data_IF_083116256014
#
_entry.id   IF_083116256014
#
_cell.length_a   1.000
_cell.length_b   1.000
_cell.length_c   1.000
_cell.angle_alpha   90.00
_cell.angle_beta   90.00
_cell.angle_gamma   90.00
#
_symmetry.space_group_name_H-M   'P 1'
#
loop_
_entity.id
_entity.type
_entity.pdbx_description
1 polymer ?
#
# COMPACT_ATOMS: atom_id res chain seq x y z
N UNK A 1 19.64 12.14 17.68
CA UNK A 1 20.49 11.43 16.57
C UNK A 1 20.71 10.54 16.21
N UNK A 2 19.73 9.33 15.36
CA UNK A 2 20.16 8.12 15.19
C UNK A 2 18.98 7.59 14.04
N UNK A 3 19.05 7.69 13.05
CA UNK A 3 18.23 7.25 12.02
C UNK A 3 19.28 6.84 10.84
N UNK A 4 20.40 6.09 11.38
CA UNK A 4 20.79 5.47 10.93
C UNK A 4 20.15 3.92 10.18
N UNK A 5 19.83 4.02 8.76
CA UNK A 5 19.21 2.68 8.09
C UNK A 5 19.91 1.62 8.62
N UNK A 6 19.58 0.64 9.05
CA UNK A 6 20.54 -0.83 9.11
C UNK A 6 21.14 -1.10 7.52
N UNK A 7 22.60 -1.12 7.97
CA UNK A 7 23.78 -1.32 6.61
C UNK A 7 23.88 -2.64 6.92
N UNK A 8 23.35 -3.55 6.13
CA UNK A 8 23.41 -4.90 6.20
C UNK A 8 25.00 -4.94 5.13
N UNK A 9 25.84 -6.51 5.69
CA UNK A 9 26.54 -6.43 4.93
C UNK A 9 26.67 -8.33 4.14
N UNK A 10 27.09 -8.42 3.20
CA UNK A 10 27.26 -9.70 2.17
C UNK A 10 29.20 -9.91 2.64
N UNK A 11 29.49 -10.88 3.02
CA UNK A 11 30.50 -11.52 3.53
C UNK A 11 30.78 -12.41 2.18
N UNK A 12 31.42 -12.78 1.13
CA UNK A 12 31.97 -13.67 0.43
C UNK A 12 33.62 -14.32 0.45
N UNK A 13 33.30 -15.35 0.81
CA UNK A 13 34.95 -16.28 1.28
C UNK A 13 34.92 -16.98 -0.09
N UNK A 14 36.04 -16.79 -0.50
CA UNK A 14 36.07 -17.74 -1.74
C UNK A 14 37.55 -18.20 -1.33
N UNK A 15 37.54 -19.66 -2.09
CA UNK A 15 38.94 -20.41 -1.06
C UNK A 15 39.04 -21.55 -2.74
N UNK A 16 40.80 -21.76 -3.26
CA UNK A 16 40.85 -22.18 -4.36
C UNK A 16 41.08 -23.56 -4.10
N UNK A 17 41.25 -24.25 -4.80
CA UNK A 17 42.20 -25.78 -4.83
C UNK A 17 43.47 -25.99 -4.13
N UNK A 18 43.81 -25.04 -4.28
CA UNK A 18 45.33 -24.78 -4.01
C UNK A 18 45.24 -23.93 -1.92
N UNK A 19 44.11 -23.81 -1.55
CA UNK A 19 43.52 -23.53 -0.09
C UNK A 19 44.24 -21.91 -0.48
N UNK A 20 44.04 -21.11 -1.28
CA UNK A 20 44.19 -19.57 -1.02
C UNK A 20 42.88 -18.96 -0.70
N UNK A 21 42.74 -18.04 0.19
CA UNK A 21 41.81 -17.83 0.92
C UNK A 21 41.27 -15.88 0.38
N UNK A 22 40.30 -15.89 -0.19
CA UNK A 22 39.94 -14.32 -0.40
C UNK A 22 38.95 -14.02 0.24
N UNK A 23 38.30 -12.83 1.22
CA UNK A 23 37.11 -12.21 1.92
C UNK A 23 36.96 -11.24 0.56
N UNK A 24 35.11 -10.85 0.65
CA UNK A 24 34.94 -9.36 0.19
C UNK A 24 33.90 -9.36 0.81
N UNK A 25 33.38 -7.84 1.36
CA UNK A 25 32.71 -7.60 1.84
C UNK A 25 32.03 -6.41 0.83
N UNK A 26 30.57 -6.85 0.76
CA UNK A 26 29.71 -5.64 0.19
C UNK A 26 28.33 -5.10 1.44
N UNK A 27 28.83 -4.06 1.55
CA UNK A 27 27.67 -3.25 1.99
C UNK A 27 26.67 -2.38 1.43
N UNK A 28 25.39 -2.75 1.84
CA UNK A 28 23.85 -2.03 1.61
C UNK A 28 23.15 -1.71 2.45
N UNK A 29 22.10 -1.17 1.67
CA UNK A 29 21.17 -0.67 2.63
C UNK A 29 19.65 -1.46 2.00
N UNK A 30 19.12 -2.30 2.95
CA UNK A 30 18.06 -2.61 2.97
C UNK A 30 16.54 -1.89 2.92
N UNK A 31 15.30 -1.61 2.66
CA UNK A 31 14.47 -1.08 2.81
C UNK A 31 13.07 -1.81 2.51
N UNK A 32 12.20 -2.76 3.66
CA UNK A 32 11.05 -3.14 3.65
C UNK A 32 10.03 -2.39 2.19
N UNK A 33 9.25 -3.86 1.56
CA UNK A 33 8.04 -2.77 0.38
C UNK A 33 7.61 -1.88 1.03
N UNK A 34 6.94 -0.83 0.77
CA UNK A 34 6.06 -0.08 1.48
C UNK A 34 4.53 -0.47 2.01
N UNK A 35 4.20 -0.73 3.33
CA UNK A 35 2.74 -2.16 3.16
C UNK A 35 1.83 -1.01 3.28
N UNK A 36 0.93 -1.18 2.24
CA UNK A 36 -0.48 -1.27 2.10
C UNK A 36 -1.36 -2.00 3.19
N UNK A 37 -2.05 -2.32 3.78
CA UNK A 37 -2.76 -2.72 4.95
C UNK A 37 -4.24 -2.96 4.49
N UNK A 38 -4.43 -3.84 3.29
CA UNK A 38 -5.88 -4.16 3.46
C UNK A 38 -6.43 -5.18 4.56
N UNK A 39 -7.30 -4.87 4.73
CA UNK A 39 -8.10 -6.21 6.10
C UNK A 39 -8.99 -6.54 5.08
N UNK A 40 -9.82 -7.61 4.97
CA UNK A 40 -10.76 -8.10 4.47
C UNK A 40 -12.08 -7.57 5.12
N UNK A 41 -12.41 -6.88 4.36
CA UNK A 41 -13.26 -5.71 4.97
C UNK A 41 -14.76 -6.16 5.03
N UNK A 42 -15.34 -6.17 5.85
CA UNK A 42 -16.71 -6.64 6.62
C UNK A 42 -17.52 -5.54 7.13
N UNK A 43 -18.39 -5.18 5.49
CA UNK A 43 -19.43 -3.88 5.82
C UNK A 43 -20.68 -4.22 5.57
N UNK A 44 -21.63 -2.79 5.92
CA UNK A 44 -22.51 -3.13 5.04
C UNK A 44 -22.91 -2.74 3.89
N UNK A 45 -23.97 -3.11 3.10
CA UNK A 45 -24.11 -2.86 1.60
C UNK A 45 -24.56 -1.15 2.11
N UNK A 46 -23.74 -0.30 2.11
CA UNK A 46 -23.88 1.33 2.15
C UNK A 46 -23.20 1.86 1.30
N UNK A 47 -23.49 2.75 0.85
CA UNK A 47 -22.77 3.70 -0.33
C UNK A 47 -22.29 5.08 0.86
N UNK A 48 -22.21 4.50 1.70
CA UNK A 48 -22.16 5.92 2.44
C UNK A 48 -20.81 5.12 3.60
N UNK A 49 -19.85 5.90 3.89
CA UNK A 49 -19.16 5.25 4.79
C UNK A 49 -20.25 5.32 5.98
N UNK A 50 -20.35 3.94 6.91
CA UNK A 50 -20.74 3.96 8.22
C UNK A 50 -19.54 4.43 9.10
N UNK A 51 -19.79 5.11 10.00
CA UNK A 51 -18.70 6.25 11.29
C UNK A 51 -19.27 5.42 12.71
N UNK A 52 -17.43 4.72 13.29
CA UNK A 52 -17.91 4.99 14.71
C UNK A 52 -18.26 6.02 15.38
N UNK A 53 -18.58 6.35 16.65
CA UNK A 53 -19.29 7.24 17.40
C UNK A 53 -17.95 8.31 17.32
N UNK A 54 -16.87 7.59 17.49
CA UNK A 54 -15.65 8.81 17.17
C UNK A 54 -15.37 9.46 15.75
N UNK A 55 -16.26 9.07 15.03
CA UNK A 55 -16.58 9.69 13.42
C UNK A 55 -15.26 8.88 12.28
N UNK A 56 -14.73 8.00 12.77
CA UNK A 56 -13.86 6.75 12.26
C UNK A 56 -14.48 5.91 10.87
N UNK A 57 -14.27 5.95 10.11
CA UNK A 57 -14.75 5.07 8.98
C UNK A 57 -14.34 3.48 9.49
N UNK A 58 -15.76 2.68 9.36
CA UNK A 58 -15.30 1.29 9.38
C UNK A 58 -14.85 0.20 8.54
N UNK A 59 -15.29 0.80 7.40
CA UNK A 59 -14.21 0.06 6.51
C UNK A 59 -13.23 1.22 5.45
N UNK A 60 -11.97 0.81 5.98
CA UNK A 60 -11.01 1.82 5.91
C UNK A 60 -9.46 0.78 4.74
N UNK A 61 -9.33 1.54 4.52
CA UNK A 61 -7.63 1.21 3.59
C UNK A 61 -6.56 2.13 4.77
N UNK A 62 -5.33 1.37 5.08
CA UNK A 62 -4.65 2.33 5.97
C UNK A 62 -2.80 2.30 4.99
N UNK A 63 -2.69 3.72 5.38
CA UNK A 63 -1.61 3.44 4.56
C UNK A 63 -0.66 4.06 5.70
N UNK A 64 0.31 2.87 5.94
CA UNK A 64 1.93 3.51 6.78
C UNK A 64 2.54 4.40 6.22
N UNK A 65 3.68 5.16 6.75
CA UNK A 65 4.36 5.76 6.24
C UNK A 65 5.45 5.20 4.93
N UNK A 66 4.99 5.85 3.71
CA UNK A 66 5.55 5.63 2.45
C UNK A 66 6.66 6.05 2.27
N UNK A 67 7.92 5.62 1.91
CA UNK A 67 8.97 5.48 1.32
C UNK A 67 9.36 5.54 0.02
N UNK A 68 10.18 6.33 -0.45
CA UNK A 68 10.57 6.59 -1.84
C UNK A 68 11.87 5.46 -2.00
N UNK A 69 12.24 4.92 -3.11
CA UNK A 69 13.63 4.17 -3.44
C UNK A 69 14.89 4.57 -3.18
N UNK A 70 14.67 6.04 -2.79
CA UNK A 70 15.97 6.54 -1.72
C UNK A 70 16.20 6.90 -0.30
N UNK A 71 14.48 6.36 0.03
CA UNK A 71 14.98 6.30 1.62
C UNK A 71 13.62 7.72 2.12
N UNK A 72 13.48 8.44 1.02
CA UNK A 72 12.75 9.64 1.43
C UNK A 72 11.28 9.50 1.62
N UNK A 73 10.54 10.02 2.64
CA UNK A 73 9.04 9.85 3.20
C UNK A 73 8.42 10.67 1.76
N UNK A 74 7.48 10.10 1.53
CA UNK A 74 6.05 10.10 0.53
C UNK A 74 5.28 11.22 0.76
N UNK A 75 5.52 12.75 0.89
CA UNK A 75 4.32 13.56 1.23
C UNK A 75 3.65 13.98 -0.06
N UNK A 76 2.05 14.73 0.38
CA UNK A 76 1.31 15.17 -0.20
C UNK A 76 0.49 14.34 -0.98
N UNK A 77 0.61 14.82 -2.56
CA UNK A 77 -0.97 13.50 -3.50
C UNK A 77 0.13 12.29 -3.53
N UNK A 78 -0.28 11.32 -3.75
CA UNK A 78 0.29 10.12 -4.27
C UNK A 78 -0.68 9.89 -5.28
N UNK A 79 -0.44 9.81 -6.82
CA UNK A 79 -1.37 9.17 -8.16
C UNK A 79 -0.75 7.60 -8.22
N UNK A 80 -2.03 6.68 -8.34
CA UNK A 80 -2.33 5.72 -8.78
C UNK A 80 -3.14 5.20 -9.06
N UNK A 81 -3.56 4.27 -9.71
CA UNK A 81 -4.64 3.31 -10.05
C UNK A 81 -5.52 2.25 -9.46
N UNK A 82 -6.91 2.42 -9.31
CA UNK A 82 -7.93 1.50 -8.92
C UNK A 82 -8.57 0.58 -9.90
N UNK A 83 -8.24 -0.62 -9.66
CA UNK A 83 -8.81 -1.77 -10.83
C UNK A 83 -9.95 -2.29 -9.49
N UNK A 84 -10.78 -2.80 -10.04
CA UNK A 84 -12.37 -3.62 -9.60
C UNK A 84 -11.75 -4.81 -10.60
N UNK A 85 -11.94 -6.36 -10.24
CA UNK A 85 -12.02 -7.11 -11.07
C UNK A 85 -13.24 -7.46 -11.59
N UNK A 86 -12.95 -8.04 -13.06
CA UNK A 86 -14.34 -7.95 -13.58
C UNK A 86 -15.67 -9.33 -13.03
N UNK A 87 -15.40 -10.37 -12.45
CA UNK A 87 -15.89 -11.04 -11.51
C UNK A 87 -16.67 -10.54 -10.11
N UNK A 88 -16.12 -8.97 -9.48
CA UNK A 88 -16.70 -8.55 -8.43
C UNK A 88 -18.39 -8.62 -8.80
N UNK A 89 -19.06 -8.76 -7.89
CA UNK A 89 -20.35 -8.69 -7.74
C UNK A 89 -21.05 -7.65 -7.47
N UNK A 90 -19.97 -6.03 -7.06
CA UNK A 90 -20.25 -4.84 -7.28
C UNK A 90 -19.03 -3.79 -7.46
N UNK A 91 -19.33 -2.43 -7.76
CA UNK A 91 -17.94 -1.61 -7.68
C UNK A 91 -17.98 -1.14 -6.56
N UNK A 92 -16.83 -0.50 -6.61
CA UNK A 92 -16.40 -0.26 -5.22
C UNK A 92 -15.67 1.74 -5.13
N UNK A 93 -16.26 2.26 -4.27
CA UNK A 93 -15.15 3.59 -4.10
C UNK A 93 -14.62 4.10 -2.87
N UNK A 94 -13.50 4.33 -2.84
CA UNK A 94 -11.55 4.59 -1.98
C UNK A 94 -11.59 6.23 -2.59
N UNK A 95 -11.41 6.47 -1.34
CA UNK A 95 -11.30 7.62 -1.61
C UNK A 95 -11.90 9.29 -2.51
N UNK A 96 -13.40 8.80 -2.69
CA UNK A 96 -13.97 8.99 -3.87
C UNK A 96 -14.38 8.98 -4.62
N UNK A 97 -13.22 8.06 -5.39
CA UNK A 97 -13.31 7.46 -6.86
C UNK A 97 -13.87 6.15 -6.90
N UNK A 98 -14.68 6.51 -7.48
CA UNK A 98 -16.05 4.86 -7.87
C UNK A 98 -15.63 4.29 -9.17
N UNK A 99 -15.08 3.29 -8.58
CA UNK A 99 -14.79 2.07 -9.70
C UNK A 99 -15.47 0.77 -10.48
N UNK A 100 -16.28 0.35 -11.43
CA UNK A 100 -17.20 -0.75 -11.51
C UNK A 100 -16.10 -2.15 -11.91
N UNK A 101 -17.24 -3.41 -11.82
CA UNK A 101 -16.16 -4.80 -11.77
C UNK A 101 -15.53 -4.53 -13.38
N UNK A 102 -14.23 -5.00 -13.48
CA UNK A 102 -13.30 -4.75 -14.62
C UNK A 102 -13.15 -3.02 -15.42
N UNK A 103 -13.13 -2.12 -14.69
CA UNK A 103 -13.07 -0.62 -14.94
C UNK A 103 -11.59 -0.55 -14.01
N UNK A 104 -10.83 0.23 -14.64
CA UNK A 104 -9.69 1.09 -14.18
C UNK A 104 -9.98 2.26 -13.82
N UNK A 105 -9.85 2.91 -12.77
CA UNK A 105 -9.78 4.49 -12.69
C UNK A 105 -8.05 5.02 -11.83
N UNK A 106 -7.85 6.49 -12.17
CA UNK A 106 -6.89 7.08 -11.26
C UNK A 106 -7.09 6.98 -10.74
N UNK A 107 -6.82 6.95 -9.36
CA UNK A 107 -7.06 7.31 -7.80
C UNK A 107 -5.81 8.27 -6.94
N UNK A 108 -6.35 9.12 -6.17
CA UNK A 108 -5.19 10.03 -5.37
C UNK A 108 -5.22 10.00 -4.17
N UNK A 109 -4.51 9.65 -3.89
CA UNK A 109 -4.57 9.59 -2.40
C UNK A 109 -3.21 10.87 -1.23
N UNK A 110 -4.56 11.73 -0.60
CA UNK A 110 -3.39 12.50 -0.13
C UNK A 110 -2.48 12.03 1.67
N UNK A 111 -1.32 11.70 1.33
CA UNK A 111 -0.85 11.78 2.01
C UNK A 111 -0.06 12.90 3.53
N UNK A 112 -0.64 14.03 3.50
CA UNK A 112 0.20 14.72 4.29
C UNK A 112 1.33 14.96 4.61
N UNK A 113 1.89 14.90 5.53
CA UNK A 113 2.98 15.26 5.73
C UNK A 113 4.03 13.82 5.55
N UNK A 114 3.19 12.48 5.39
CA UNK A 114 3.59 11.33 5.34
C UNK A 114 3.70 10.65 6.68
N UNK A 115 2.70 11.27 7.63
CA UNK A 115 2.38 10.50 8.68
C UNK A 115 1.28 9.72 7.77
N UNK A 116 0.73 8.46 8.69
CA UNK A 116 -0.22 7.44 8.82
C UNK A 116 -1.44 7.83 8.31
N UNK A 117 -2.26 7.06 7.33
CA UNK A 117 -3.62 7.87 6.75
C UNK A 117 -4.26 6.68 6.51
N UNK A 118 -5.61 6.89 6.28
CA UNK A 118 -6.76 6.47 6.83
C UNK A 118 -7.95 6.42 5.27
N UNK A 119 -8.23 5.69 4.40
CA UNK A 119 -8.77 6.33 3.47
C UNK A 119 -10.70 5.16 3.12
N UNK A 120 -11.81 5.42 3.16
CA UNK A 120 -13.06 5.46 3.16
C UNK A 120 -13.03 4.28 2.07
N UNK A 121 -13.77 3.10 2.36
CA UNK A 121 -14.10 2.20 1.35
C UNK A 121 -15.13 2.15 1.13
N UNK A 122 -16.32 2.29 0.23
CA UNK A 122 -17.36 1.63 0.28
C UNK A 122 -17.80 0.97 -0.72
N UNK A 123 -18.91 0.03 -0.83
CA UNK A 123 -19.83 -0.20 -2.11
C UNK A 123 -20.23 1.24 -2.76
N UNK A 124 -19.89 1.26 -4.34
CA UNK A 124 -20.32 2.05 -4.93
C UNK A 124 -22.05 2.13 -4.74
N UNK A 125 -23.01 1.40 -4.62
CA UNK A 125 -24.14 1.47 -4.47
C UNK A 125 -24.93 0.60 -3.29
N UNK A 126 -25.56 1.41 -2.65
CA UNK A 126 -26.43 0.69 -1.10
C UNK A 126 -26.86 -0.43 -1.85
N UNK A 127 -27.29 -1.69 -0.51
CA UNK A 127 -28.03 -2.96 -0.94
C UNK A 127 -27.31 -3.98 -1.87
N UNK A 128 -26.58 -3.61 -2.34
CA UNK A 128 -26.13 -4.79 -3.22
C UNK A 128 -24.94 -5.42 -1.64
N UNK A 129 -25.31 -6.92 -1.63
CA UNK A 129 -24.49 -7.97 -0.80
C UNK A 129 -23.79 -9.06 -2.41
N UNK A 130 -22.57 -9.26 -1.39
CA UNK A 130 -21.65 -9.95 -2.06
C UNK A 130 -20.26 -9.95 -1.59
N UNK A 131 -18.92 -10.46 -2.62
CA UNK A 131 -17.59 -9.91 -2.78
C UNK A 131 -17.56 -8.73 -3.53
N UNK A 132 -16.31 -7.98 -3.61
CA UNK A 132 -15.56 -7.33 -4.61
C UNK A 132 -14.26 -7.20 -4.29
N UNK A 133 -13.43 -7.51 -5.70
CA UNK A 133 -11.73 -7.58 -4.76
C UNK A 133 -11.68 -6.75 -5.86
N UNK A 134 -10.69 -5.68 -5.53
CA UNK A 134 -9.93 -4.83 -5.99
C UNK A 134 -8.40 -4.66 -5.49
N UNK A 135 -7.67 -3.70 -6.56
CA UNK A 135 -6.28 -3.77 -6.30
C UNK A 135 -6.02 -2.15 -6.57
N UNK A 136 -5.52 -1.61 -5.89
CA UNK A 136 -4.39 -0.43 -5.76
C UNK A 136 -2.82 -0.28 -6.05
N UNK A 137 -2.80 0.26 -7.36
CA UNK A 137 -1.41 0.38 -7.86
C UNK A 137 -0.69 1.30 -7.90
N UNK A 138 0.56 1.82 -7.18
CA UNK A 138 1.04 3.30 -6.97
C UNK A 138 2.22 3.08 -7.91
N UNK A 139 3.13 3.69 -9.11
CA UNK A 139 3.74 3.54 -9.54
C UNK A 139 5.16 3.84 -8.76
N UNK A 140 6.18 3.06 -8.59
CA UNK A 140 7.31 3.33 -7.80
C UNK A 140 8.20 4.27 -8.36
N UNK A 141 8.56 5.75 -8.06
CA UNK A 141 9.64 6.13 -8.38
C UNK A 141 10.40 6.98 -7.12
#
# INVERSE_FOLDING_TARGET
TDESGQMYHLEALAIDESGNRTTKTLNFTYQPANLIMLDNLKTLATAVALKATDNTPLAIIRTSVLRRQDGSIITGQLNGTLTVQKNAQFGVTVAGVTVQPGETKSLSLDLGNGEERTYPVTPAVSGQSGTATFTIEFPQT
#
